data_IF_518119314815
#
_entry.id   IF_518119314815
#
_cell.length_a   1.000
_cell.length_b   1.000
_cell.length_c   1.000
_cell.angle_alpha   90.00
_cell.angle_beta   90.00
_cell.angle_gamma   90.00
#
_symmetry.space_group_name_H-M   'P 1'
#
loop_
_entity.id
_entity.type
_entity.pdbx_description
1 polymer ?
#
# COMPACT_ATOMS: atom_id res chain seq x y z
N UNK A 1 -9.28 -20.91 7.33
CA UNK A 1 -7.95 -20.57 8.21
C UNK A 1 -8.29 -18.75 8.26
N UNK A 2 -7.80 -18.15 9.16
CA UNK A 2 -7.61 -16.64 9.02
C UNK A 2 -6.55 -16.10 9.77
N UNK A 3 -6.55 -15.16 8.88
CA UNK A 3 -4.89 -14.97 8.94
C UNK A 3 -5.18 -13.65 10.02
N UNK A 4 -4.16 -13.21 10.72
CA UNK A 4 -4.31 -12.23 12.09
C UNK A 4 -4.88 -10.89 11.77
N UNK A 5 -5.04 -10.21 12.76
CA UNK A 5 -6.27 -9.09 12.83
C UNK A 5 -5.15 -8.11 12.13
N UNK A 6 -5.98 -7.30 10.72
CA UNK A 6 -4.70 -6.47 9.51
C UNK A 6 -4.46 -5.23 10.18
N UNK A 7 -3.06 -5.15 9.84
CA UNK A 7 -2.45 -3.91 10.91
C UNK A 7 -1.92 -3.10 9.13
N UNK A 8 -2.62 -2.12 8.67
CA UNK A 8 -1.80 -1.62 7.92
C UNK A 8 -0.44 -0.98 7.75
N UNK A 9 0.54 -1.34 6.70
CA UNK A 9 2.06 -1.07 6.71
C UNK A 9 2.50 0.02 6.26
N UNK A 10 1.61 0.20 4.68
CA UNK A 10 1.77 1.61 3.89
C UNK A 10 0.55 1.32 3.00
N UNK A 11 0.76 2.73 2.03
CA UNK A 11 -0.13 2.59 0.77
C UNK A 11 1.21 3.18 0.11
N UNK A 12 0.32 2.73 -1.86
CA UNK A 12 1.59 3.27 -2.50
C UNK A 12 0.73 3.98 -3.59
N UNK A 13 1.62 4.96 -3.86
CA UNK A 13 1.14 5.57 -5.03
C UNK A 13 2.03 5.42 -6.36
N UNK A 14 1.82 4.68 -7.36
CA UNK A 14 2.45 4.50 -8.67
C UNK A 14 2.36 5.70 -9.46
N UNK A 15 3.53 6.29 -9.10
CA UNK A 15 4.10 7.90 -9.88
C UNK A 15 5.21 7.31 -11.06
N UNK A 16 5.14 6.00 -12.01
CA UNK A 16 5.77 5.45 -12.37
C UNK A 16 7.09 6.08 -12.74
N UNK A 17 7.25 6.89 -14.00
CA UNK A 17 8.22 7.70 -14.41
C UNK A 17 8.60 9.03 -13.87
N UNK A 18 7.68 9.89 -13.22
CA UNK A 18 7.22 10.83 -12.69
C UNK A 18 7.73 10.92 -11.13
N UNK A 19 8.79 9.99 -10.90
CA UNK A 19 8.87 10.23 -9.55
C UNK A 19 9.47 11.84 -8.60
N UNK A 20 10.25 12.75 -9.48
CA UNK A 20 11.04 13.83 -8.76
C UNK A 20 10.24 14.46 -9.11
N UNK A 21 8.54 15.03 -9.66
CA UNK A 21 7.91 15.31 -9.91
C UNK A 21 6.73 15.06 -8.61
N UNK A 22 6.51 13.61 -8.44
CA UNK A 22 5.80 13.49 -6.73
C UNK A 22 6.62 13.51 -5.76
N UNK A 23 8.23 13.97 -6.00
CA UNK A 23 8.51 14.66 -4.63
C UNK A 23 8.31 15.58 -4.47
N UNK A 24 8.45 16.60 -5.98
CA UNK A 24 8.44 18.09 -5.14
C UNK A 24 6.44 18.08 -5.07
N UNK A 25 5.99 17.49 -5.36
CA UNK A 25 4.45 17.98 -5.06
C UNK A 25 4.42 17.62 -3.75
N UNK A 26 4.88 16.53 -3.57
CA UNK A 26 4.65 16.12 -1.20
C UNK A 26 5.22 17.11 -0.84
N UNK A 27 6.68 17.50 -0.89
CA UNK A 27 7.29 18.29 -0.36
C UNK A 27 6.78 19.54 -0.31
N UNK A 28 6.11 20.21 -1.16
CA UNK A 28 5.07 21.19 -0.94
C UNK A 28 4.22 21.18 -0.48
N UNK A 29 3.70 19.78 -0.51
CA UNK A 29 2.57 19.41 0.53
C UNK A 29 2.68 19.67 2.27
N UNK A 30 4.27 19.72 2.64
CA UNK A 30 4.75 20.10 3.53
C UNK A 30 4.87 18.72 4.20
N UNK A 31 4.69 17.52 3.24
CA UNK A 31 5.50 15.83 3.97
C UNK A 31 6.98 16.35 4.05
N UNK A 32 7.98 15.83 4.96
CA UNK A 32 9.61 15.02 4.94
C UNK A 32 9.13 13.83 4.21
N UNK A 33 10.51 13.86 3.21
CA UNK A 33 10.31 12.74 2.62
C UNK A 33 11.75 11.92 2.87
N UNK A 34 11.89 10.52 2.47
CA UNK A 34 13.13 9.63 2.79
C UNK A 34 14.20 9.98 1.17
N UNK A 35 15.13 9.56 1.76
CA UNK A 35 16.38 9.68 0.30
C UNK A 35 15.53 8.58 -0.27
N UNK A 36 16.24 9.43 -1.66
CA UNK A 36 15.36 8.12 -2.36
C UNK A 36 15.99 6.92 -2.99
N UNK A 37 15.11 6.15 -2.45
CA UNK A 37 15.63 4.59 -2.43
C UNK A 37 15.57 3.69 -3.61
N UNK A 38 16.33 3.09 -3.54
CA UNK A 38 16.40 2.00 -4.75
C UNK A 38 16.30 0.50 -4.86
N UNK A 39 15.03 -0.40 -5.39
CA UNK A 39 14.82 -1.83 -4.73
C UNK A 39 15.70 -2.38 -5.69
N UNK A 40 16.15 -3.67 -4.98
CA UNK A 40 16.52 -4.58 -6.06
C UNK A 40 15.92 -5.01 -7.18
N UNK A 41 14.79 -4.74 -6.83
CA UNK A 41 13.92 -5.18 -8.20
C UNK A 41 13.74 -4.01 -9.15
N UNK A 42 14.38 -2.91 -9.11
CA UNK A 42 14.92 -2.29 -10.30
C UNK A 42 13.38 -0.87 -10.34
N UNK A 43 13.04 -0.62 -8.59
CA UNK A 43 12.03 0.50 -8.43
C UNK A 43 12.88 1.26 -7.46
N UNK A 44 12.11 2.73 -8.11
CA UNK A 44 12.72 3.62 -6.52
C UNK A 44 11.75 4.26 -6.32
N UNK A 45 12.23 4.77 -5.02
CA UNK A 45 11.01 4.90 -4.23
C UNK A 45 11.06 6.42 -3.12
N UNK A 46 10.55 7.07 -2.96
CA UNK A 46 10.46 7.85 -1.81
C UNK A 46 9.27 7.66 -0.31
N UNK A 47 9.42 7.45 0.47
CA UNK A 47 8.69 7.64 1.67
C UNK A 47 8.19 8.21 2.43
N UNK A 48 7.24 8.98 2.72
CA UNK A 48 6.19 9.52 4.25
C UNK A 48 6.17 8.87 5.26
N UNK A 49 7.15 8.51 6.21
CA UNK A 49 7.24 8.08 7.30
C UNK A 49 6.30 8.16 8.01
N UNK A 50 5.30 7.68 8.90
CA UNK A 50 4.71 8.20 10.06
C UNK A 50 5.19 7.04 11.29
N UNK A 51 4.33 7.38 12.20
CA UNK A 51 4.48 6.39 13.51
C UNK A 51 4.77 4.92 13.64
N UNK A 52 3.21 4.38 12.88
CA UNK A 52 3.07 2.94 12.42
C UNK A 52 2.98 2.73 10.80
N UNK A 53 3.12 3.40 10.28
CA UNK A 53 2.81 3.41 8.66
C UNK A 53 3.20 4.50 7.79
N UNK A 54 3.36 4.19 6.69
CA UNK A 54 3.49 5.51 5.87
C UNK A 54 3.00 5.38 4.26
N UNK A 55 3.02 6.24 3.41
CA UNK A 55 2.69 6.55 2.05
C UNK A 55 3.72 6.45 1.26
N UNK A 56 4.23 5.05 0.25
CA UNK A 56 5.16 5.66 -0.84
C UNK A 56 4.78 5.87 -1.98
N UNK A 57 6.28 6.41 -2.20
CA UNK A 57 5.45 7.30 -3.88
C UNK A 57 6.83 5.91 -4.47
N UNK A 58 6.13 5.20 -5.54
CA UNK A 58 6.71 4.02 -6.22
C UNK A 58 7.17 4.29 -7.56
N UNK A 59 8.29 4.45 -8.04
CA UNK A 59 8.63 4.93 -9.66
C UNK A 59 9.19 3.79 -10.50
N UNK A 60 9.48 3.78 -11.69
CA UNK A 60 10.30 3.19 -12.36
C UNK A 60 11.77 3.38 -11.64
N UNK A 61 12.85 2.06 -12.16
CA UNK A 61 14.39 2.09 -12.36
C UNK A 61 14.76 3.11 -13.38
N UNK A 62 16.01 3.82 -13.02
CA UNK A 62 16.45 4.81 -13.95
C UNK A 62 17.73 3.97 -15.27
N UNK A 63 17.12 3.02 -15.43
CA UNK A 63 17.62 1.91 -16.05
C UNK A 63 16.62 1.69 -17.59
N UNK A 64 15.83 2.22 -17.32
CA UNK A 64 14.75 2.17 -18.11
C UNK A 64 13.51 0.96 -17.62
N UNK A 65 14.21 -0.06 -16.84
CA UNK A 65 13.65 -0.78 -15.98
C UNK A 65 11.80 -1.00 -16.11
N UNK A 66 11.37 -1.10 -16.61
CA UNK A 66 9.47 -1.47 -16.05
C UNK A 66 9.37 -2.49 -15.98
N UNK A 67 8.46 -2.51 -14.69
CA UNK A 67 7.92 -3.67 -13.45
C UNK A 67 6.56 -3.50 -14.24
N UNK A 68 6.27 -4.76 -14.79
CA UNK A 68 4.97 -4.81 -15.72
C UNK A 68 4.06 -4.59 -14.71
N UNK A 69 3.98 -5.32 -13.16
CA UNK A 69 3.01 -5.86 -12.41
C UNK A 69 2.85 -3.68 -12.51
N UNK A 70 3.65 -2.86 -11.81
CA UNK A 70 3.44 -1.08 -11.06
C UNK A 70 2.88 -0.98 -12.74
N UNK A 71 3.14 -0.83 -14.12
CA UNK A 71 2.98 -0.47 -15.01
C UNK A 71 1.38 -0.49 -15.60
N UNK A 72 0.89 -1.89 -15.09
CA UNK A 72 -0.20 -2.29 -14.93
C UNK A 72 -1.35 -1.66 -14.64
N UNK A 73 -1.58 -0.53 -13.83
CA UNK A 73 -1.75 0.24 -13.22
C UNK A 73 -1.71 1.84 -13.87
N UNK A 74 -2.98 2.71 -13.56
CA UNK A 74 -2.65 3.89 -13.83
C UNK A 74 -1.97 4.99 -12.93
N UNK A 75 -1.21 6.03 -13.10
CA UNK A 75 -0.90 6.56 -11.96
C UNK A 75 -1.66 7.17 -11.42
N UNK A 76 -1.62 6.80 -9.46
CA UNK A 76 -2.52 6.75 -8.93
C UNK A 76 -2.10 6.23 -7.36
N UNK A 77 -2.78 6.06 -6.27
CA UNK A 77 -3.12 5.14 -5.58
C UNK A 77 -3.55 3.95 -5.70
N UNK A 78 -2.42 3.09 -5.54
CA UNK A 78 -2.82 1.58 -6.52
C UNK A 78 -1.84 0.17 -5.56
N UNK A 79 -1.42 0.23 -4.58
CA UNK A 79 -0.86 -0.37 -3.44
C UNK A 79 -1.55 -0.28 -2.21
N UNK A 80 -2.61 -1.13 -1.37
CA UNK A 80 -2.45 -1.90 -0.32
C UNK A 80 -1.84 -2.81 0.51
N UNK A 81 -1.42 -2.31 1.29
CA UNK A 81 -0.01 -2.96 2.19
C UNK A 81 -0.42 -2.92 3.31
N UNK A 82 -0.08 -4.60 4.09
CA UNK A 82 -0.77 -5.10 5.54
C UNK A 82 0.80 -5.75 5.79
N UNK A 83 1.00 -5.23 7.15
CA UNK A 83 2.03 -5.76 7.96
C UNK A 83 2.04 -7.26 8.02
N UNK A 84 2.95 -7.84 8.35
CA UNK A 84 3.30 -9.57 8.77
C UNK A 84 4.39 -9.87 9.20
N UNK A 85 4.65 -10.55 10.09
CA UNK A 85 5.65 -10.89 10.71
C UNK A 85 6.17 -12.36 9.87
N UNK A 86 5.77 -12.56 9.27
CA UNK A 86 5.97 -13.98 8.78
C UNK A 86 5.12 -14.14 7.02
N UNK A 87 6.05 -13.72 6.00
CA UNK A 87 5.79 -13.85 5.00
C UNK A 87 5.01 -15.62 4.41
N UNK A 88 5.47 -16.44 4.69
CA UNK A 88 5.04 -17.88 4.25
C UNK A 88 4.19 -17.69 5.09
N UNK A 89 3.76 -17.99 6.19
CA UNK A 89 2.67 -18.31 6.89
C UNK A 89 1.28 -17.56 6.04
N UNK A 90 1.70 -16.45 5.96
CA UNK A 90 0.61 -15.61 4.97
C UNK A 90 0.20 -16.28 3.60
N UNK A 91 1.55 -16.77 2.85
CA UNK A 91 0.87 -17.38 1.46
C UNK A 91 0.78 -18.82 2.15
N UNK A 92 0.98 -19.56 2.51
CA UNK A 92 0.54 -20.95 2.74
C UNK A 92 -0.88 -20.82 3.15
N UNK A 93 -1.37 -19.68 3.90
CA UNK A 93 -2.84 -19.63 4.54
C UNK A 93 -3.61 -19.26 3.57
N UNK A 94 -3.17 -18.30 2.83
CA UNK A 94 -3.80 -17.53 1.69
C UNK A 94 -4.32 -18.42 0.84
N UNK A 95 -3.35 -19.43 -0.06
CA UNK A 95 -2.98 -20.49 -0.93
C UNK A 95 -4.31 -21.69 -0.46
N UNK A 96 -4.10 -22.08 0.82
CA UNK A 96 -4.96 -22.82 1.75
C UNK A 96 -6.65 -22.40 1.56
N UNK A 97 -7.06 -21.21 1.55
CA UNK A 97 -8.09 -20.37 1.40
C UNK A 97 -8.47 -20.63 0.21
N UNK A 98 -7.85 -20.74 -0.91
CA UNK A 98 -7.79 -20.73 -2.68
C UNK A 98 -7.83 -19.25 -2.88
N UNK A 99 -7.35 -18.56 -2.10
CA UNK A 99 -6.76 -16.65 -2.79
C UNK A 99 -5.49 -16.88 -3.54
N UNK A 100 -5.59 -16.57 -4.87
CA UNK A 100 -4.68 -16.21 -5.64
C UNK A 100 -3.41 -15.14 -5.46
N UNK A 101 -3.29 -16.12 -4.60
CA UNK A 101 -1.64 -15.42 -3.98
C UNK A 101 -0.10 -15.85 -5.07
N UNK A 102 0.55 -14.89 -5.01
CA UNK A 102 1.96 -15.38 -5.25
C UNK A 102 2.99 -15.62 -4.73
N UNK A 103 4.21 -16.44 -5.26
CA UNK A 103 5.03 -16.77 -4.27
C UNK A 103 5.50 -15.64 -3.68
N UNK A 104 6.28 -16.02 -2.16
CA UNK A 104 7.35 -15.15 -1.40
C UNK A 104 8.14 -14.50 -2.60
N UNK A 105 8.01 -12.93 -2.78
CA UNK A 105 9.34 -12.32 -2.80
C UNK A 105 10.45 -11.61 -1.91
N UNK A 106 11.45 -12.27 -1.77
CA UNK A 106 12.65 -11.04 -0.94
C UNK A 106 12.86 -10.09 -1.91
N UNK A 107 13.63 -8.90 -1.23
CA UNK A 107 14.06 -7.60 -1.83
C UNK A 107 14.91 -6.96 -1.06
N UNK A 108 15.66 -6.33 -1.10
CA UNK A 108 15.93 -4.98 -0.21
C UNK A 108 16.47 -3.38 -0.85
N UNK A 109 16.64 -2.68 -0.14
CA UNK A 109 17.10 -1.49 -0.71
C UNK A 109 18.44 -0.97 0.31
N UNK A 110 19.10 -0.40 -0.11
CA UNK A 110 20.43 0.59 0.51
C UNK A 110 19.64 1.93 1.24
N UNK A 111 20.16 1.83 2.28
CA UNK A 111 19.95 3.18 3.09
C UNK A 111 21.41 3.27 3.80
N UNK A 112 21.78 4.78 3.52
CA UNK A 112 23.01 5.36 3.92
C UNK A 112 22.30 6.20 5.13
N UNK A 113 23.70 5.82 6.12
CA UNK A 113 23.46 6.07 7.73
C UNK A 113 25.18 6.71 7.83
N UNK A 114 25.37 7.27 8.77
CA UNK A 114 26.42 8.13 9.20
C UNK A 114 27.57 6.79 9.34
N UNK A 115 27.16 5.37 9.64
CA UNK A 115 28.83 4.79 10.33
C UNK A 115 28.37 3.89 8.58
N UNK A 116 28.02 4.62 7.62
CA UNK A 116 28.31 3.40 6.23
C UNK A 116 26.70 3.31 5.65
N UNK A 117 26.82 2.34 4.80
CA UNK A 117 25.38 2.14 3.91
C UNK A 117 25.14 0.41 4.33
N UNK A 118 23.49 -0.21 4.77
CA UNK A 118 23.02 -1.30 5.57
C UNK A 118 21.73 -1.29 4.51
N UNK A 119 21.54 -2.73 4.29
CA UNK A 119 20.59 -3.17 3.15
C UNK A 119 19.00 -3.16 4.38
N UNK A 120 18.03 -2.28 4.03
CA UNK A 120 16.55 -2.60 4.37
C UNK A 120 16.11 -3.73 3.49
N UNK A 121 15.61 -4.98 4.47
CA UNK A 121 15.57 -5.87 3.74
C UNK A 121 13.85 -6.44 3.39
N UNK A 122 13.17 -6.87 3.41
CA UNK A 122 12.05 -7.01 3.06
C UNK A 122 11.66 -8.64 2.21
N UNK A 123 10.36 -9.18 2.75
CA UNK A 123 9.59 -10.07 1.95
C UNK A 123 8.40 -10.05 2.04
N UNK A 124 8.02 -10.20 0.84
CA UNK A 124 6.27 -9.96 0.52
C UNK A 124 5.62 -11.05 0.03
N UNK A 125 4.41 -11.35 0.02
CA UNK A 125 3.37 -11.80 -0.08
C UNK A 125 2.33 -11.43 -0.63
N UNK A 126 2.12 -11.63 -2.18
CA UNK A 126 1.00 -10.56 -3.26
C UNK A 126 -0.07 -11.28 -3.53
N UNK A 127 -0.98 -10.74 -3.23
CA UNK A 127 -2.80 -11.52 -4.41
C UNK A 127 -1.84 -11.24 -5.97
N UNK A 128 -2.59 -12.41 -6.80
CA UNK A 128 -2.06 -11.57 -8.30
C UNK A 128 -3.06 -10.80 -8.61
N UNK A 129 -2.56 -9.43 -8.80
CA UNK A 129 -2.77 -8.30 -9.55
C UNK A 129 -3.71 -8.28 -11.06
N UNK A 130 -3.72 -9.47 -11.04
CA UNK A 130 -5.04 -9.61 -12.44
C UNK A 130 -6.25 -10.24 -11.69
N UNK A 131 -5.68 -10.76 -10.86
CA UNK A 131 -7.32 -11.26 -10.23
C UNK A 131 -7.76 -10.25 -9.17
N UNK A 132 -7.35 -8.85 -8.59
CA UNK A 132 -7.95 -8.03 -7.66
C UNK A 132 -7.83 -6.67 -7.95
N UNK A 133 -8.69 -6.13 -8.18
CA UNK A 133 -9.57 -5.29 -9.43
C UNK A 133 -8.74 -3.76 -8.67
N UNK A 134 -8.89 -3.89 -7.59
CA UNK A 134 -8.98 -2.39 -6.97
C UNK A 134 -8.05 -1.39 -6.79
N UNK A 135 -6.61 -2.89 -7.17
CA UNK A 135 -4.95 -2.13 -6.80
C UNK A 135 -4.11 -3.40 -6.24
N UNK A 136 -3.00 -3.29 -6.43
CA UNK A 136 -2.09 -4.34 -5.79
C UNK A 136 -2.15 -4.28 -4.08
N UNK A 137 -3.22 -5.90 -3.48
CA UNK A 137 -3.03 -6.11 -2.17
C UNK A 137 -2.03 -7.15 -1.83
N UNK A 138 -0.83 -6.63 -0.59
CA UNK A 138 -0.15 -7.54 -0.03
C UNK A 138 0.27 -7.71 0.89
N UNK A 139 1.06 -8.40 1.42
CA UNK A 139 1.69 -7.89 3.07
C UNK A 139 2.96 -8.07 2.72
N UNK A 140 3.35 -6.92 3.63
CA UNK A 140 4.93 -7.10 4.16
C UNK A 140 5.85 -7.82 5.07
N UNK A 141 6.76 -8.14 5.28
CA UNK A 141 7.64 -8.90 6.31
C UNK A 141 8.73 -7.82 6.02
N UNK A 142 9.10 -6.99 7.69
CA UNK A 142 10.74 -6.38 7.79
C UNK A 142 11.07 -7.10 8.01
N UNK A 143 12.64 -7.60 7.44
CA UNK A 143 13.78 -7.91 8.23
C UNK A 143 14.49 -7.47 9.31
N UNK A 144 14.29 -6.02 8.44
CA UNK A 144 15.27 -4.73 9.48
C UNK A 144 15.10 -3.46 9.39
N UNK A 145 13.33 -3.68 10.39
CA UNK A 145 12.12 -2.48 10.67
C UNK A 145 13.10 -1.41 10.80
N UNK A 146 14.54 -1.21 11.74
CA UNK A 146 15.08 0.09 12.34
C UNK A 146 15.83 0.72 11.22
N UNK A 147 15.50 -0.04 9.91
CA UNK A 147 16.27 0.74 8.76
C UNK A 147 15.28 1.52 7.81
N UNK A 148 13.95 1.32 8.26
CA UNK A 148 12.64 1.96 8.12
C UNK A 148 11.63 2.85 8.82
N UNK A 149 11.66 2.83 9.89
CA UNK A 149 10.78 3.60 10.79
C UNK A 149 11.76 4.11 11.53
N UNK A 150 12.45 5.46 11.10
CA UNK A 150 13.81 6.24 11.82
C UNK A 150 12.94 7.49 12.03
N UNK A 151 13.17 7.68 13.75
CA UNK A 151 12.63 8.63 13.86
C UNK A 151 12.99 10.47 13.39
N UNK A 152 13.59 10.54 12.87
CA UNK A 152 14.20 11.66 12.40
C UNK A 152 13.38 11.90 10.49
N UNK A 153 12.67 11.21 10.46
CA UNK A 153 11.79 11.06 8.48
C UNK A 153 10.18 11.18 9.51
N UNK A 154 9.70 11.35 10.84
CA UNK A 154 8.65 11.05 10.85
C UNK A 154 8.13 12.38 11.25
N UNK A 155 8.94 13.40 11.58
CA UNK A 155 8.31 14.88 11.76
C UNK A 155 7.90 15.43 10.67
N UNK A 156 6.88 15.22 10.37
CA UNK A 156 6.39 16.26 9.00
C UNK A 156 5.80 17.92 9.45
N UNK A 157 6.18 19.24 8.57
CA UNK A 157 5.97 20.34 8.35
C UNK A 157 4.75 20.80 8.70
N UNK A 158 3.83 19.58 7.84
CA UNK A 158 2.19 19.50 7.44
C UNK A 158 1.41 19.12 9.12
N UNK A 159 2.04 18.61 9.65
CA UNK A 159 1.61 17.89 11.01
C UNK A 159 0.74 16.50 10.86
N UNK A 160 1.27 16.04 9.62
CA UNK A 160 0.64 14.64 9.45
C UNK A 160 1.16 13.84 9.91
N UNK A 161 0.49 12.55 10.68
CA UNK A 161 0.68 11.85 11.70
C UNK A 161 0.54 10.25 11.93
N UNK A 162 -0.30 9.81 10.57
CA UNK A 162 -0.87 8.63 10.35
C UNK A 162 -1.59 8.39 9.13
N UNK A 163 -2.02 7.21 8.56
CA UNK A 163 -2.75 7.55 7.55
C UNK A 163 -4.25 6.81 8.07
N UNK A 164 -5.18 7.68 8.57
CA UNK A 164 -6.70 7.44 9.41
C UNK A 164 -7.20 6.56 7.96
N UNK A 165 -7.23 6.45 7.05
CA UNK A 165 -8.40 5.72 6.10
C UNK A 165 -7.84 5.65 4.66
N UNK A 166 -8.10 4.30 3.87
CA UNK A 166 -8.04 4.52 2.81
C UNK A 166 -9.32 4.17 2.29
N UNK A 167 -9.46 4.77 1.41
CA UNK A 167 -11.00 4.58 0.94
C UNK A 167 -11.05 3.77 -0.60
N UNK A 168 -11.66 2.67 -1.14
CA UNK A 168 -11.78 1.99 -2.35
C UNK A 168 -13.09 2.51 -2.52
N UNK A 169 -12.92 3.28 -3.49
CA UNK A 169 -14.30 2.84 -4.45
C UNK A 169 -14.88 1.67 -5.25
N UNK A 170 -16.36 1.30 -5.12
CA UNK A 170 -16.20 0.22 -6.15
C UNK A 170 -17.72 -0.25 -6.13
N UNK A 171 -18.42 -0.51 -7.48
CA UNK A 171 -19.91 -0.56 -7.84
C UNK A 171 -20.66 -1.29 -6.94
N UNK A 172 -19.78 -2.10 -6.25
CA UNK A 172 -20.24 -3.37 -4.84
C UNK A 172 -19.55 -4.02 -4.11
N UNK A 173 -19.49 -2.86 -2.90
CA UNK A 173 -19.06 -3.22 -1.76
C UNK A 173 -18.85 -4.45 -1.13
N UNK A 174 -20.07 -5.01 -1.12
CA UNK A 174 -20.15 -6.30 -0.81
C UNK A 174 -19.75 -7.60 -1.19
N UNK A 175 -19.73 -7.48 -2.74
CA UNK A 175 -18.78 -8.36 -3.45
C UNK A 175 -17.00 -7.98 -3.09
N UNK A 176 -16.68 -6.62 -2.85
CA UNK A 176 -15.17 -6.46 -2.54
C UNK A 176 -14.95 -7.03 -1.57
N UNK A 177 -16.09 -6.68 -0.59
CA UNK A 177 -15.68 -6.95 1.00
C UNK A 177 -15.41 -8.72 0.77
N UNK A 178 -15.62 -9.41 0.12
CA UNK A 178 -15.73 -11.03 0.07
C UNK A 178 -13.93 -11.37 0.60
N UNK A 179 -13.09 -10.41 -0.68
CA UNK A 179 -11.49 -10.55 -0.42
C UNK A 179 -11.13 -10.32 0.83
N UNK A 180 -11.45 -9.68 1.56
CA UNK A 180 -11.30 -9.13 3.12
C UNK A 180 -11.72 -10.53 3.86
N UNK A 181 -12.99 -10.73 3.81
CA UNK A 181 -13.70 -11.75 4.68
C UNK A 181 -12.99 -12.73 4.25
N UNK A 182 -12.27 -13.20 3.19
CA UNK A 182 -11.45 -14.77 2.73
C UNK A 182 -10.33 -14.46 3.84
N UNK A 183 -9.84 -13.46 3.57
CA UNK A 183 -7.64 -13.19 4.28
C UNK A 183 -8.58 -13.32 5.77
N UNK A 184 -9.08 -12.48 6.22
CA UNK A 184 -9.20 -11.81 8.00
C UNK A 184 -10.68 -12.72 8.49
N UNK A 185 -11.23 -13.43 7.64
CA UNK A 185 -12.46 -14.07 8.64
C UNK A 185 -13.86 -13.51 8.01
N UNK A 186 -14.85 -14.14 8.19
CA UNK A 186 -16.39 -13.65 8.22
C UNK A 186 -16.49 -12.02 8.81
N UNK A 187 -16.11 -11.92 10.21
CA UNK A 187 -16.61 -11.04 10.95
C UNK A 187 -15.61 -9.71 10.37
N UNK A 188 -14.37 -9.93 10.09
CA UNK A 188 -13.68 -8.61 9.51
C UNK A 188 -13.89 -7.46 9.03
N UNK A 189 -15.39 -7.56 8.22
CA UNK A 189 -15.44 -6.43 7.56
C UNK A 189 -17.26 -6.14 7.93
N UNK A 190 -17.13 -5.41 8.96
CA UNK A 190 -18.45 -5.20 9.66
C UNK A 190 -19.21 -3.96 8.37
N UNK A 191 -20.74 -3.67 8.38
CA UNK A 191 -21.03 -3.09 8.01
C UNK A 191 -21.34 -1.51 8.76
N UNK A 192 -21.19 -0.30 8.39
CA UNK A 192 -20.90 1.11 9.39
C UNK A 192 -21.52 2.16 8.12
N UNK A 193 -22.76 2.46 8.91
CA UNK A 193 -23.46 4.05 8.09
C UNK A 193 -22.93 3.76 6.22
N UNK A 194 -23.48 2.42 5.90
CA UNK A 194 -23.40 2.05 4.43
C UNK A 194 -22.35 1.68 3.84
N UNK A 195 -21.53 1.86 4.49
CA UNK A 195 -19.41 1.43 3.89
C UNK A 195 -19.17 -0.09 4.55
N UNK A 196 -18.37 -0.54 3.62
CA UNK A 196 -17.81 -2.21 4.55
C UNK A 196 -16.40 -1.48 4.81
N UNK A 197 -16.66 -1.75 6.34
CA UNK A 197 -15.09 -1.33 7.02
C UNK A 197 -14.05 -2.48 7.53
N UNK A 198 -12.83 -2.37 6.71
CA UNK A 198 -11.69 -3.25 7.55
C UNK A 198 -10.77 -2.62 8.40
N UNK A 199 -11.10 -2.52 10.03
CA UNK A 199 -9.70 -2.71 10.87
C UNK A 199 -8.96 -2.87 10.35
N UNK A 200 -7.60 -2.07 10.44
CA UNK A 200 -6.29 -2.36 9.88
C UNK A 200 -5.38 -1.23 11.17
N UNK A 201 -5.48 -2.35 11.87
CA UNK A 201 -4.36 -1.33 12.87
C UNK A 201 -5.11 0.43 13.87
N UNK A 202 -4.60 1.20 13.44
CA UNK A 202 -5.24 2.53 13.88
C UNK A 202 -5.74 2.91 12.33
N UNK A 203 -5.59 2.56 11.04
CA UNK A 203 -6.45 2.81 10.04
C UNK A 203 -7.68 2.48 9.52
N UNK A 204 -8.16 2.81 8.90
CA UNK A 204 -9.48 2.37 8.33
C UNK A 204 -9.31 1.72 6.63
N UNK A 205 -10.01 0.47 6.65
CA UNK A 205 -10.25 0.27 4.87
C UNK A 205 -11.59 0.41 4.65
N UNK A 206 -11.88 1.54 4.20
CA UNK A 206 -13.36 1.59 3.43
C UNK A 206 -13.82 1.56 2.13
N UNK A 207 -14.77 0.30 2.10
CA UNK A 207 -15.40 -0.01 0.66
C UNK A 207 -16.41 0.47 0.56
N UNK A 208 -16.66 1.74 -0.53
CA UNK A 208 -17.94 2.73 -0.56
C UNK A 208 -18.38 2.64 -2.12
N UNK A 209 -19.64 2.85 -2.90
CA UNK A 209 -19.60 2.95 -3.61
C UNK A 209 -19.05 4.21 -4.45
N UNK A 210 -19.20 4.62 -5.49
CA UNK A 210 -18.49 6.05 -6.72
C UNK A 210 -19.05 7.19 -5.84
N UNK A 211 -20.78 7.14 -5.61
CA UNK A 211 -21.32 8.34 -4.98
C UNK A 211 -20.87 8.86 -4.00
N UNK A 212 -20.48 7.96 -3.10
CA UNK A 212 -20.11 8.31 -1.47
C UNK A 212 -19.02 9.04 -1.98
N UNK A 213 -18.00 8.44 -3.10
CA UNK A 213 -16.37 9.09 -3.09
C UNK A 213 -16.86 10.52 -3.55
N UNK A 214 -17.67 10.86 -4.80
CA UNK A 214 -18.22 12.16 -4.96
C UNK A 214 -18.72 13.12 -3.66
N UNK A 215 -19.33 12.42 -3.49
CA UNK A 215 -20.36 13.40 -2.27
C UNK A 215 -19.36 13.55 -1.08
N UNK A 216 -18.29 13.13 -0.30
CA UNK A 216 -17.21 13.36 0.22
C UNK A 216 -15.75 14.17 -0.31
N UNK A 217 -15.49 13.75 -1.50
CA UNK A 217 -14.21 14.29 -2.09
C UNK A 217 -14.13 14.98 -3.07
N UNK A 218 -15.91 15.39 -4.01
CA UNK A 218 -16.07 15.63 -5.17
C UNK A 218 -16.15 14.93 -6.34
N UNK A 219 -16.88 15.13 -7.54
CA UNK A 219 -17.17 14.34 -8.51
C UNK A 219 -15.78 14.14 -9.21
N UNK A 220 -14.67 14.92 -9.09
CA UNK A 220 -13.29 14.60 -9.96
C UNK A 220 -12.74 13.19 -9.06
N UNK A 221 -13.25 12.83 -7.92
CA UNK A 221 -12.02 11.60 -7.18
C UNK A 221 -13.16 10.56 -7.27
N UNK A 222 -14.04 10.68 -8.03
CA UNK A 222 -15.28 9.92 -8.04
C UNK A 222 -14.93 9.13 -10.04
N UNK A 223 -14.63 9.61 -10.72
CA UNK A 223 -13.95 8.91 -11.54
C UNK A 223 -13.02 8.37 -12.41
N UNK A 224 -13.05 7.19 -12.43
CA UNK A 224 -12.39 6.17 -12.04
C UNK A 224 -11.15 5.72 -13.18
N UNK A 225 -10.73 6.70 -14.12
CA UNK A 225 -10.07 6.91 -15.32
C UNK A 225 -10.11 4.89 -16.22
N UNK A 226 -11.53 4.89 -16.05
CA UNK A 226 -11.65 3.62 -16.87
C UNK A 226 -11.71 2.22 -16.38
N UNK A 227 -11.55 2.38 -14.90
CA UNK A 227 -11.71 1.02 -13.99
C UNK A 227 -12.57 1.16 -12.56
N UNK A 228 -13.31 0.11 -13.01
CA UNK A 228 -14.49 -0.81 -12.22
C UNK A 228 -14.08 -0.25 -10.31
N UNK A 229 -12.78 -0.55 -9.68
CA UNK A 229 -12.61 -0.38 -8.77
C UNK A 229 -11.85 0.03 -8.33
N UNK A 230 -11.11 1.48 -7.70
CA UNK A 230 -9.91 2.15 -7.34
C UNK A 230 -9.70 2.77 -5.98
N UNK A 231 -8.54 3.01 -5.63
CA UNK A 231 -8.46 3.56 -4.57
C UNK A 231 -7.88 5.09 -4.34
#
# INVERSE_FOLDING_TARGET
VTLPTPVLDHVVIDVCDHIDEAMRCFTSLGFLLTPRGRHTLGSVNHLAMFTTDYVELLGFGEDGATRTEIARFPTGLNGLVFKTADADLVHREAEAAGLPVLPVQSFSRPVALDAGIRDARFRTTRLDPTKVAMGRVYFCEHLTPDLVWRPEWQAHPNGARAIARVVVATADPQRTAVLFRDLFGGDSVPQRDGRQVVAAGTAQVELVPPNMVATEFGEAAAEPAGRAEYM
#
